data_IF_521013662992
#
_entry.id   IF_521013662992
#
_cell.length_a   1.000
_cell.length_b   1.000
_cell.length_c   1.000
_cell.angle_alpha   90.00
_cell.angle_beta   90.00
_cell.angle_gamma   90.00
#
_symmetry.space_group_name_H-M   'P 1'
#
loop_
_entity.id
_entity.type
_entity.pdbx_description
1 polymer ?
#
# COMPACT_ATOMS: atom_id res chain seq x y z
N UNK A 1 17.72 1.48 7.37
CA UNK A 1 16.64 0.45 7.54
C UNK A 1 16.53 -0.74 6.39
N UNK A 2 16.54 -0.39 5.31
CA UNK A 2 16.81 -1.86 3.99
C UNK A 2 18.02 -2.65 4.51
N UNK A 3 19.40 -1.87 5.20
CA UNK A 3 20.34 -2.61 5.35
C UNK A 3 20.28 -3.91 6.58
N UNK A 4 19.43 -3.22 7.58
CA UNK A 4 19.24 -3.82 8.74
C UNK A 4 18.14 -4.93 8.74
N UNK A 5 17.53 -4.87 7.50
CA UNK A 5 16.29 -5.96 7.24
C UNK A 5 17.19 -7.71 6.78
N UNK A 6 18.72 -6.65 5.68
CA UNK A 6 18.94 -7.22 4.92
C UNK A 6 20.19 -8.07 5.92
N UNK A 7 20.15 -7.54 6.91
CA UNK A 7 21.19 -8.32 8.32
C UNK A 7 20.48 -9.45 9.10
N UNK A 8 19.38 -9.21 8.91
CA UNK A 8 18.40 -9.94 9.78
C UNK A 8 17.77 -11.26 8.86
N UNK A 9 18.05 -11.11 7.29
CA UNK A 9 17.73 -11.84 6.58
C UNK A 9 16.13 -11.66 6.40
N UNK A 10 15.75 -10.50 6.34
CA UNK A 10 14.49 -10.26 6.29
C UNK A 10 13.99 -9.32 5.37
N UNK A 11 12.69 -9.63 4.75
CA UNK A 11 12.27 -8.12 4.09
C UNK A 11 11.48 -7.60 4.84
N UNK A 12 10.52 -6.30 4.18
CA UNK A 12 9.44 -5.90 4.52
C UNK A 12 8.70 -5.12 3.03
N UNK A 13 7.15 -4.80 3.38
CA UNK A 13 6.99 -4.29 2.29
C UNK A 13 5.70 -3.60 2.49
N UNK A 14 4.90 -2.72 2.27
CA UNK A 14 3.78 -2.05 2.63
C UNK A 14 3.02 -2.00 1.45
N UNK A 15 1.74 -2.74 1.24
CA UNK A 15 0.85 -2.47 0.02
C UNK A 15 -0.48 -2.25 -0.11
N UNK A 16 -1.03 -1.44 -0.96
CA UNK A 16 -2.61 -0.91 -0.90
C UNK A 16 -2.97 -2.11 -1.07
N UNK A 17 -4.19 -2.64 -0.89
CA UNK A 17 -5.40 -3.80 -0.93
C UNK A 17 -6.73 -2.80 -1.53
N UNK A 18 -7.44 -3.51 -2.41
CA UNK A 18 -9.00 -3.04 -2.61
C UNK A 18 -9.62 -2.68 -1.22
N UNK A 19 -9.23 -2.93 -0.09
CA UNK A 19 -10.26 -3.23 0.87
C UNK A 19 -9.49 -3.09 2.32
N UNK A 20 -7.95 -2.83 2.24
CA UNK A 20 -7.30 -2.90 3.37
C UNK A 20 -5.69 -2.73 2.92
N UNK A 21 -4.70 -2.40 3.90
CA UNK A 21 -3.43 -2.43 3.54
C UNK A 21 -2.59 -3.16 4.16
N UNK A 22 -1.85 -4.16 3.21
CA UNK A 22 -0.99 -5.21 4.25
C UNK A 22 0.27 -4.41 4.49
N UNK A 23 0.88 -4.99 5.77
CA UNK A 23 2.22 -4.82 6.15
C UNK A 23 2.59 -6.37 6.08
N UNK A 24 3.80 -6.54 5.22
CA UNK A 24 4.08 -7.70 5.29
C UNK A 24 5.45 -7.64 5.67
N UNK A 25 6.53 -8.92 6.68
CA UNK A 25 7.52 -8.88 7.00
C UNK A 25 7.59 -10.73 6.43
N UNK A 26 8.92 -11.06 5.98
CA UNK A 26 8.87 -11.73 5.71
C UNK A 26 10.58 -12.46 5.87
N UNK A 27 10.68 -13.63 6.10
CA UNK A 27 12.30 -13.64 6.55
C UNK A 27 12.54 -15.16 7.40
N UNK A 28 13.17 -14.77 7.93
CA UNK A 28 13.61 -16.47 9.04
C UNK A 28 13.05 -15.85 10.53
N UNK A 29 12.12 -17.64 10.99
CA UNK A 29 11.38 -17.39 12.03
C UNK A 29 11.99 -17.43 12.95
N UNK A 30 13.31 -17.51 13.53
CA UNK A 30 14.24 -17.03 14.61
C UNK A 30 14.42 -15.47 14.51
N UNK A 31 14.54 -15.01 13.35
CA UNK A 31 14.39 -13.03 13.28
C UNK A 31 12.99 -12.83 13.30
N UNK A 32 12.02 -13.16 13.35
CA UNK A 32 10.68 -12.44 13.54
C UNK A 32 10.44 -11.37 14.90
N UNK A 33 10.90 -11.84 16.07
CA UNK A 33 10.89 -10.88 16.90
C UNK A 33 11.39 -8.83 16.28
N UNK A 34 12.92 -9.51 16.09
CA UNK A 34 13.64 -8.35 16.02
C UNK A 34 13.22 -7.90 14.41
N UNK A 35 12.49 -8.39 13.40
CA UNK A 35 11.81 -7.56 12.51
C UNK A 35 10.74 -7.13 12.92
N UNK A 36 9.77 -7.47 14.05
CA UNK A 36 8.34 -6.45 14.41
C UNK A 36 9.00 -5.52 14.67
N UNK A 37 10.14 -5.14 15.54
CA UNK A 37 11.19 -4.04 16.39
C UNK A 37 11.22 -3.23 15.27
N UNK A 38 12.18 -3.70 14.45
CA UNK A 38 12.76 -3.20 13.21
C UNK A 38 11.34 -2.20 12.38
N UNK A 39 10.75 -3.10 12.03
CA UNK A 39 9.37 -1.75 11.33
C UNK A 39 8.69 -1.21 12.79
N UNK A 40 8.60 -1.98 13.76
CA UNK A 40 7.98 -0.42 14.87
C UNK A 40 8.63 0.85 14.93
N UNK A 41 10.04 0.53 14.66
CA UNK A 41 11.12 1.73 14.89
C UNK A 41 11.00 2.59 13.69
N UNK A 42 10.61 1.99 12.52
CA UNK A 42 10.27 2.87 11.35
C UNK A 42 9.35 3.35 11.28
N UNK A 43 8.31 2.81 11.77
CA UNK A 43 6.68 3.32 11.81
C UNK A 43 6.44 4.92 12.22
N UNK A 44 7.65 4.76 14.30
CA UNK A 44 7.67 5.45 15.11
C UNK A 44 8.59 6.80 14.85
N UNK A 45 9.74 6.44 14.19
CA UNK A 45 11.06 7.17 14.15
C UNK A 45 11.05 7.90 12.91
N UNK A 46 10.39 7.12 11.51
CA UNK A 46 10.65 8.11 10.25
C UNK A 46 10.65 9.72 10.01
N UNK A 47 11.71 9.97 9.80
CA UNK A 47 11.89 11.62 9.54
C UNK A 47 11.38 11.94 7.77
N UNK A 48 10.63 13.24 7.99
CA UNK A 48 10.21 13.63 6.68
C UNK A 48 11.50 13.79 5.64
N UNK A 49 11.65 13.63 4.17
CA UNK A 49 12.26 13.29 3.06
C UNK A 49 11.83 13.89 2.04
N UNK A 50 11.80 15.33 2.22
CA UNK A 50 11.09 16.55 0.93
C UNK A 50 11.76 16.21 -0.37
N UNK A 51 12.89 15.91 -0.55
CA UNK A 51 14.03 15.66 -1.52
C UNK A 51 13.63 14.21 -2.36
N UNK A 52 13.39 13.49 -0.96
CA UNK A 52 12.92 12.21 -2.14
C UNK A 52 11.72 11.40 -2.63
N UNK A 53 10.77 12.90 -1.84
CA UNK A 53 9.38 12.89 -2.05
C UNK A 53 9.13 13.56 -3.85
N UNK A 54 9.98 14.67 -3.73
CA UNK A 54 10.21 15.30 -5.14
C UNK A 54 10.75 14.35 -6.33
N UNK A 55 11.54 13.58 -5.74
CA UNK A 55 12.05 12.31 -6.92
C UNK A 55 10.58 11.47 -6.93
N UNK A 56 10.26 10.95 -5.87
CA UNK A 56 9.17 10.14 -6.39
C UNK A 56 8.02 10.81 -7.27
N UNK A 57 7.62 11.76 -6.76
CA UNK A 57 6.77 12.74 -7.77
C UNK A 57 7.32 12.72 -9.41
N UNK A 58 8.57 12.95 -9.56
CA UNK A 58 8.74 13.03 -10.85
C UNK A 58 9.00 11.58 -11.38
N UNK A 59 9.35 10.94 -11.10
CA UNK A 59 8.72 9.04 -11.37
C UNK A 59 7.66 8.56 -11.83
N UNK A 60 6.35 9.47 -10.97
CA UNK A 60 5.05 8.86 -10.75
C UNK A 60 4.59 9.50 -11.75
N UNK A 61 4.88 10.85 -11.71
CA UNK A 61 4.23 11.51 -13.06
C UNK A 61 4.70 11.02 -14.62
N UNK A 62 6.21 10.66 -15.01
CA UNK A 62 6.85 10.24 -16.00
C UNK A 62 6.33 8.71 -16.38
N UNK A 63 5.91 7.81 -14.51
CA UNK A 63 5.39 6.77 -15.63
C UNK A 63 4.32 6.48 -15.72
N UNK A 64 3.32 7.11 -15.34
CA UNK A 64 2.40 7.96 -16.36
C UNK A 64 2.32 8.01 -17.57
N UNK A 65 2.83 8.73 -18.09
CA UNK A 65 2.92 9.85 -19.34
C UNK A 65 3.79 8.95 -20.14
N UNK A 66 4.32 7.51 -19.68
CA UNK A 66 4.94 6.38 -20.11
C UNK A 66 4.11 5.48 -20.19
N UNK A 67 3.03 4.97 -19.28
CA UNK A 67 2.03 4.39 -19.32
C UNK A 67 0.67 4.36 -19.97
N UNK A 68 0.57 5.68 -20.77
CA UNK A 68 -0.28 5.92 -22.16
C UNK A 68 0.26 5.51 -23.63
N UNK A 69 1.55 5.35 -23.32
CA UNK A 69 2.19 5.11 -24.93
C UNK A 69 1.89 3.43 -24.79
N UNK A 70 1.73 3.02 -23.75
CA UNK A 70 1.76 0.95 -23.85
C UNK A 70 0.50 0.91 -23.95
N UNK A 71 0.47 -0.06 -25.50
CA UNK A 71 -0.95 -0.22 -26.01
C UNK A 71 -1.59 -0.96 -24.67
N UNK A 72 -1.23 -2.11 -24.21
CA UNK A 72 -1.21 -3.03 -23.37
C UNK A 72 -2.13 -2.54 -22.29
N UNK A 73 -1.52 -1.36 -21.56
CA UNK A 73 -2.01 -0.58 -19.96
C UNK A 73 -3.20 -0.31 -20.40
N UNK A 74 -2.85 0.83 -21.99
CA UNK A 74 -4.77 1.61 -22.42
C UNK A 74 -5.53 0.59 -22.88
N UNK A 75 -5.35 -0.83 -23.28
CA UNK A 75 -6.71 -1.61 -23.24
C UNK A 75 -7.18 -2.16 -21.97
N UNK A 76 -6.31 -2.54 -20.73
CA UNK A 76 -6.65 -2.68 -19.68
C UNK A 76 -7.28 -1.73 -18.61
N UNK A 77 -6.88 0.01 -19.00
CA UNK A 77 -7.74 0.84 -18.70
C UNK A 77 -9.11 0.90 -19.42
N UNK A 78 -9.34 0.84 -20.96
CA UNK A 78 -10.67 0.72 -21.51
C UNK A 78 -11.25 -0.40 -20.90
N UNK A 79 -10.98 -1.64 -20.71
CA UNK A 79 -11.74 -2.92 -19.74
C UNK A 79 -12.03 -2.22 -18.62
N UNK A 80 -11.56 -2.17 -17.63
CA UNK A 80 -11.69 -1.10 -16.18
C UNK A 80 -12.57 -0.21 -16.56
N UNK A 81 -13.24 0.77 -17.65
CA UNK A 81 -13.92 1.30 -17.79
C UNK A 81 -15.43 0.99 -17.94
N UNK A 82 -15.21 0.03 -19.29
CA UNK A 82 -16.20 -0.96 -19.81
C UNK A 82 -17.12 -1.18 -18.69
N UNK A 83 -15.90 -2.25 -17.29
CA UNK A 83 -16.63 -3.12 -16.23
C UNK A 83 -17.24 -1.85 -15.33
N UNK A 84 -16.63 -0.71 -15.29
CA UNK A 84 -16.75 0.11 -13.90
C UNK A 84 -17.49 1.34 -14.06
N UNK A 85 -17.12 2.17 -15.32
CA UNK A 85 -17.53 3.12 -15.81
C UNK A 85 -16.36 4.35 -15.60
N UNK A 86 -17.00 5.51 -15.32
CA UNK A 86 -16.18 7.23 -14.85
C UNK A 86 -14.96 6.32 -13.65
N UNK A 87 -15.91 5.72 -12.91
CA UNK A 87 -15.67 5.48 -11.17
C UNK A 87 -15.21 3.82 -11.52
N UNK A 88 -13.86 3.52 -11.11
CA UNK A 88 -12.97 2.70 -12.12
C UNK A 88 -11.63 2.75 -11.03
N UNK A 89 -11.00 1.11 -10.72
CA UNK A 89 -9.96 1.16 -9.83
C UNK A 89 -8.91 1.99 -10.84
N UNK A 90 -8.70 2.28 -12.17
CA UNK A 90 -8.07 2.84 -13.37
C UNK A 90 -8.09 4.47 -13.03
N UNK A 91 -9.10 4.97 -12.53
CA UNK A 91 -9.39 6.49 -12.30
C UNK A 91 -9.73 6.97 -10.82
N UNK A 92 -9.54 5.83 -9.85
CA UNK A 92 -8.97 5.34 -8.62
C UNK A 92 -7.66 6.58 -8.22
N UNK A 93 -6.93 7.15 -8.67
CA UNK A 93 -5.39 7.76 -8.31
C UNK A 93 -5.67 8.99 -8.34
N UNK A 94 -4.94 9.59 -7.22
CA UNK A 94 -4.00 11.04 -6.92
C UNK A 94 -4.47 11.64 -8.61
N UNK A 95 -4.71 12.76 -8.95
CA UNK A 95 -4.55 13.82 -10.37
C UNK A 95 -3.22 13.80 -9.99
N UNK A 96 -2.66 14.57 -11.45
CA UNK A 96 -0.95 15.44 -10.91
C UNK A 96 -1.03 16.74 -10.19
N UNK A 97 -2.11 17.45 -9.95
CA UNK A 97 -1.56 18.57 -8.91
C UNK A 97 -1.79 18.03 -7.77
N UNK A 98 -2.66 16.70 -7.07
CA UNK A 98 -2.48 16.35 -5.95
C UNK A 98 -1.02 15.84 -5.56
N UNK A 99 -0.40 14.64 -6.67
CA UNK A 99 0.29 14.24 -6.42
C UNK A 99 1.75 15.59 -6.60
N UNK A 100 1.49 16.81 -7.15
CA UNK A 100 2.90 17.76 -6.98
C UNK A 100 2.20 18.43 -5.26
N UNK A 101 1.08 18.29 -5.23
CA UNK A 101 0.82 18.89 -3.69
C UNK A 101 1.43 18.39 -2.42
N UNK A 102 1.41 16.72 -2.40
CA UNK A 102 1.54 16.12 -1.24
C UNK A 102 2.97 16.22 -0.89
N UNK A 103 3.07 16.30 0.47
CA UNK A 103 3.71 16.65 1.78
C UNK A 103 4.55 15.59 2.15
N UNK A 104 5.66 15.66 2.55
CA UNK A 104 6.58 14.02 3.37
C UNK A 104 5.84 14.39 4.97
N UNK A 105 5.01 15.01 5.39
CA UNK A 105 5.12 15.07 6.64
C UNK A 105 3.58 14.91 6.60
N UNK A 106 2.71 14.74 5.63
CA UNK A 106 1.46 14.77 5.71
C UNK A 106 1.49 12.75 5.34
N UNK A 107 2.32 12.18 4.45
CA UNK A 107 2.31 11.01 3.93
C UNK A 107 2.99 10.07 5.76
N UNK A 108 4.19 10.61 6.30
CA UNK A 108 4.52 10.41 7.48
C UNK A 108 3.35 10.56 8.65
N UNK A 109 2.34 11.37 8.23
CA UNK A 109 0.95 11.12 9.50
C UNK A 109 0.08 10.22 9.05
N UNK A 110 -0.03 9.77 7.75
CA UNK A 110 -0.39 8.51 7.76
C UNK A 110 -0.03 7.32 7.43
N UNK A 111 1.07 6.81 7.88
CA UNK A 111 2.17 6.31 7.91
C UNK A 111 1.90 5.50 9.73
N UNK A 112 2.01 6.31 10.31
CA UNK A 112 1.92 6.31 11.44
C UNK A 112 0.53 5.96 12.44
N UNK A 113 -0.41 6.20 11.34
CA UNK A 113 -2.07 6.14 11.71
C UNK A 113 -2.43 4.77 11.34
N UNK A 114 -1.46 4.21 10.61
CA UNK A 114 -1.70 2.45 10.51
C UNK A 114 -1.61 1.67 11.83
N UNK A 115 -0.44 2.09 12.44
CA UNK A 115 -0.44 1.45 14.38
C UNK A 115 -1.29 1.67 15.06
N UNK A 116 -2.14 2.43 14.51
CA UNK A 116 -3.38 3.11 15.36
C UNK A 116 -4.90 2.95 15.52
N UNK A 117 -4.72 2.00 13.88
CA UNK A 117 -5.88 1.58 13.32
C UNK A 117 -6.11 0.11 13.72
N UNK A 118 -7.45 -0.41 13.83
CA UNK A 118 -7.75 -1.77 13.98
C UNK A 118 -7.00 -2.75 12.98
N UNK A 119 -6.59 -3.76 13.43
CA UNK A 119 -5.88 -4.59 12.49
C UNK A 119 -5.93 -5.71 12.73
N UNK A 120 -5.36 -6.82 12.05
CA UNK A 120 -5.01 -8.46 12.10
C UNK A 120 -3.94 -9.25 11.68
N UNK A 121 -2.97 -9.56 12.75
CA UNK A 121 -2.05 -10.55 12.26
C UNK A 121 -2.18 -11.68 11.56
N UNK A 122 -1.56 -11.98 10.47
CA UNK A 122 -1.75 -12.94 10.34
C UNK A 122 -0.24 -13.74 10.43
N UNK A 123 0.08 -15.14 10.44
CA UNK A 123 0.98 -15.70 10.06
C UNK A 123 0.77 -16.95 9.30
N UNK A 124 2.18 -16.85 8.79
CA UNK A 124 2.63 -18.27 8.01
C UNK A 124 4.15 -18.59 8.20
N UNK A 125 4.09 -20.33 8.92
CA UNK A 125 5.81 -20.55 9.29
C UNK A 125 5.61 -21.57 10.40
N UNK A 126 6.84 -22.03 10.97
CA UNK A 126 7.00 -23.38 11.31
C UNK A 126 7.02 -22.87 13.22
N UNK A 127 6.40 -21.67 13.89
CA UNK A 127 6.68 -21.19 14.91
C UNK A 127 4.56 -21.93 15.27
N UNK A 128 4.52 -22.49 16.58
CA UNK A 128 3.30 -22.66 17.28
C UNK A 128 2.22 -20.90 17.34
N UNK A 129 1.29 -21.37 17.59
CA UNK A 129 0.12 -20.15 17.54
C UNK A 129 1.08 -19.52 19.25
N UNK A 130 1.36 -20.17 20.03
CA UNK A 130 1.27 -19.76 21.39
C UNK A 130 3.08 -18.66 21.44
N UNK A 131 4.02 -19.46 20.15
CA UNK A 131 5.22 -18.49 20.09
C UNK A 131 4.83 -17.51 19.56
N UNK A 132 4.02 -17.34 18.16
CA UNK A 132 3.80 -16.13 17.88
C UNK A 132 2.74 -15.11 18.64
N UNK A 133 2.27 -15.84 19.34
CA UNK A 133 1.52 -14.64 20.08
C UNK A 133 2.01 -13.78 21.15
N UNK A 134 3.17 -14.79 22.01
CA UNK A 134 4.25 -14.70 22.66
C UNK A 134 5.06 -13.29 22.41
N UNK A 135 5.56 -13.34 21.22
CA UNK A 135 6.25 -12.74 20.02
C UNK A 135 5.04 -11.74 19.63
N UNK A 136 4.51 -11.27 18.83
CA UNK A 136 3.26 -10.42 18.84
C UNK A 136 3.54 -9.34 20.00
N UNK A 137 2.71 -10.11 21.23
CA UNK A 137 2.81 -9.17 22.38
C UNK A 137 3.65 -8.91 22.73
N UNK A 138 4.99 -9.08 22.31
CA UNK A 138 6.15 -8.46 23.00
C UNK A 138 6.85 -7.26 22.26
N UNK A 139 6.62 -7.54 21.21
CA UNK A 139 7.74 -6.49 20.36
C UNK A 139 6.89 -5.71 19.30
N UNK A 140 5.49 -6.04 19.04
CA UNK A 140 4.12 -5.24 18.33
C UNK A 140 3.52 -4.46 19.47
N UNK A 141 3.44 -2.84 19.15
CA UNK A 141 3.13 -1.95 20.25
C UNK A 141 1.79 -1.59 19.87
N UNK A 142 0.98 -1.85 20.36
CA UNK A 142 -0.70 -1.64 19.93
C UNK A 142 -1.05 -0.86 21.21
N UNK A 143 -1.84 0.33 20.74
CA UNK A 143 -2.40 0.95 21.64
C UNK A 143 -3.57 1.04 22.90
N UNK A 144 -3.62 1.34 23.35
CA UNK A 144 -5.21 1.04 24.54
C UNK A 144 -6.03 1.21 23.87
N UNK A 145 -6.47 1.99 22.34
CA UNK A 145 -7.62 2.33 22.36
C UNK A 145 -7.16 2.15 20.26
N UNK A 146 -7.63 1.15 19.59
CA UNK A 146 -7.57 1.49 18.44
C UNK A 146 -8.57 1.91 17.63
N UNK A 147 -8.26 3.04 16.52
CA UNK A 147 -9.46 3.54 15.46
C UNK A 147 -10.08 2.48 14.90
N UNK A 148 -11.33 2.40 14.63
CA UNK A 148 -11.97 1.74 13.53
C UNK A 148 -11.44 1.79 12.43
N UNK A 149 -11.34 0.65 11.48
CA UNK A 149 -11.04 1.36 9.89
C UNK A 149 -12.25 1.37 9.22
N UNK A 150 -12.21 2.38 8.36
CA UNK A 150 -13.15 3.03 7.55
C UNK A 150 -13.26 2.09 6.68
N UNK A 151 -14.43 2.15 6.17
CA UNK A 151 -15.23 1.23 5.04
C UNK A 151 -14.59 1.49 3.58
N UNK A 152 -14.25 0.65 3.28
CA UNK A 152 -13.72 0.50 2.07
C UNK A 152 -14.83 0.81 1.37
N UNK A 153 -14.56 1.47 -0.33
CA UNK A 153 -15.50 2.18 -0.78
C UNK A 153 -14.76 1.02 -2.24
N UNK A 154 -15.84 -0.27 -2.46
CA UNK A 154 -15.63 -1.15 -3.29
C UNK A 154 -16.04 -0.62 -4.41
N UNK A 155 -15.56 -0.86 -5.83
CA UNK A 155 -15.80 -0.29 -7.24
C UNK A 155 -17.21 -1.93 -7.29
N UNK A 156 -18.21 -0.88 -8.38
CA UNK A 156 -19.54 -2.13 -8.29
C UNK A 156 -19.02 -2.20 -10.05
N UNK A 157 -19.27 -3.50 -10.53
CA UNK A 157 -19.47 -4.33 -11.90
C UNK A 157 -20.72 -3.51 -12.47
N UNK A 158 -20.61 -2.29 -13.47
CA UNK A 158 -21.95 -2.05 -14.23
C UNK A 158 -22.62 -2.69 -15.22
N UNK A 159 -23.95 -3.09 -15.04
CA UNK A 159 -24.97 -3.69 -15.71
C UNK A 159 -25.10 -2.77 -16.90
N UNK A 160 -24.74 -3.34 -17.75
CA UNK A 160 -25.31 -2.52 -19.73
C UNK A 160 -26.74 -3.40 -20.19
N UNK A 161 -27.64 -2.42 -20.20
CA UNK A 161 -28.85 -2.98 -20.78
C UNK A 161 -28.67 -3.08 -22.01
N UNK A 162 -27.51 -2.68 -22.54
CA UNK A 162 -27.33 -3.01 -24.42
C UNK A 162 -25.84 -3.29 -25.29
N UNK A 163 -25.71 -3.51 -26.03
CA UNK A 163 -23.87 -3.86 -26.36
C UNK A 163 -23.48 -2.48 -26.93
N UNK A 164 -22.32 -2.47 -26.39
CA UNK A 164 -21.46 -1.21 -26.65
C UNK A 164 -20.06 -1.37 -27.31
N UNK A 165 -19.57 -0.61 -28.02
CA UNK A 165 -17.76 -0.54 -28.55
C UNK A 165 -17.52 0.58 -27.61
N UNK A 166 -16.32 0.21 -27.29
CA UNK A 166 -15.30 1.42 -26.64
C UNK A 166 -14.55 1.33 -27.64
N UNK A 167 -13.80 2.65 -27.96
CA UNK A 167 -12.62 3.03 -28.16
C UNK A 167 -11.48 3.87 -27.77
N UNK A 168 -10.59 3.73 -27.29
CA UNK A 168 -10.11 4.87 -26.54
C UNK A 168 -8.42 5.12 -28.18
N UNK A 169 -8.25 6.76 -27.90
CA UNK A 169 -7.11 6.83 -28.71
C UNK A 169 -5.88 6.36 -28.30
N UNK A 170 -5.01 5.83 -29.21
CA UNK A 170 -3.74 5.15 -29.12
C UNK A 170 -2.39 6.25 -29.82
N UNK A 171 -1.92 6.78 -29.35
CA UNK A 171 -0.89 7.46 -30.07
C UNK A 171 0.45 6.71 -30.02
#
# INVERSE_FOLDING_TARGET
VKEEFYRLACDFGIRPGADRTYLTISGLSENMGEAIQLVESLLADAQPNPEVLEIMKGDILEGRANTKLNQQANFRMLMQYGLYGPKSPATNVLSADEIQNLKSEELLAHLRDLSKTEHTVLYYGPKTQEEVVAEVNRYHQVPEKLIAADKASLFKIRETGESKVLLAPYA
#
